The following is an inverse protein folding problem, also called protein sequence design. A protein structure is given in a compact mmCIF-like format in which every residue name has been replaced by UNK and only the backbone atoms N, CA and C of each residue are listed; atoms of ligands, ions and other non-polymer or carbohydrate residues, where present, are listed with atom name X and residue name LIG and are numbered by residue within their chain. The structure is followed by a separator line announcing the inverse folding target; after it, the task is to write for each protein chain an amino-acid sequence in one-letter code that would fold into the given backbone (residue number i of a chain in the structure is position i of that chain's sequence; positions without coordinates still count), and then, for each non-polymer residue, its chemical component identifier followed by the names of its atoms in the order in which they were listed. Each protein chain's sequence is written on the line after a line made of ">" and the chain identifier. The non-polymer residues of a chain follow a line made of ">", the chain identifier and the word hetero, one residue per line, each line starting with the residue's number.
data_IF_889736824513
#
_entry.id   IF_889736824513
#
_cell.length_a   1.000
_cell.length_b   1.000
_cell.length_c   1.000
_cell.angle_alpha   90.00
_cell.angle_beta   90.00
_cell.angle_gamma   90.00
#
_symmetry.space_group_name_H-M   'P 1'
#
loop_
_entity.id
_entity.type
_entity.pdbx_description
1 polymer ?
#
# COMPACT_ATOMS: atom_id res chain seq x y z
N UNK A 1 5.13 -17.76 10.30
CA UNK A 1 4.86 -17.40 11.72
C UNK A 1 5.74 -16.18 12.19
N UNK A 2 6.53 -15.40 11.72
CA UNK A 2 7.35 -13.82 11.71
C UNK A 2 6.61 -12.73 11.88
N UNK A 3 5.33 -12.89 11.27
CA UNK A 3 4.15 -12.08 11.13
C UNK A 3 3.81 -11.84 12.49
N UNK A 4 3.17 -13.01 13.20
CA UNK A 4 2.06 -13.08 14.50
C UNK A 4 3.13 -12.63 15.98
N UNK A 5 4.40 -12.75 15.66
CA UNK A 5 5.05 -12.81 16.96
C UNK A 5 5.00 -11.10 17.79
N UNK A 6 5.11 -10.73 16.17
CA UNK A 6 5.25 -8.83 16.63
C UNK A 6 4.13 -8.01 17.21
N UNK A 7 2.41 -8.80 16.56
CA UNK A 7 1.10 -9.00 17.52
C UNK A 7 1.14 -9.23 19.06
N UNK A 8 1.74 -10.27 19.40
CA UNK A 8 1.86 -11.08 20.73
C UNK A 8 2.31 -10.33 22.06
N UNK A 9 3.53 -9.23 21.48
CA UNK A 9 4.29 -8.44 22.84
C UNK A 9 3.39 -7.46 23.21
N UNK A 10 2.35 -7.19 22.90
CA UNK A 10 1.15 -6.03 23.29
C UNK A 10 -0.17 -6.72 23.98
N UNK A 11 0.09 -8.01 23.84
CA UNK A 11 -1.76 -8.80 24.34
C UNK A 11 -0.98 -10.51 24.55
N UNK A 12 -0.28 -10.23 25.34
CA UNK A 12 -0.06 -11.61 26.08
C UNK A 12 -0.91 -12.59 26.44
N UNK A 13 -2.27 -12.24 26.50
CA UNK A 13 -3.63 -12.97 26.87
C UNK A 13 -4.42 -13.14 25.91
N UNK A 14 -4.17 -12.97 24.76
CA UNK A 14 -5.34 -12.62 23.08
C UNK A 14 -5.16 -14.61 23.27
N UNK A 15 -6.17 -14.83 23.29
CA UNK A 15 -6.17 -16.44 22.37
C UNK A 15 -5.60 -16.45 20.87
N UNK A 16 -4.65 -17.32 20.18
CA UNK A 16 -4.78 -17.48 18.67
C UNK A 16 -5.34 -18.71 18.13
N UNK A 17 -6.18 -18.23 17.47
CA UNK A 17 -6.86 -19.78 16.53
C UNK A 17 -6.47 -20.02 14.66
N UNK A 18 -5.65 -21.19 15.04
CA UNK A 18 -5.36 -21.09 13.12
C UNK A 18 -6.11 -21.28 12.62
N UNK A 19 -6.78 -20.87 11.27
CA UNK A 19 -7.60 -20.94 10.24
C UNK A 19 -6.47 -21.65 9.03
N UNK A 20 -7.29 -23.19 8.56
CA UNK A 20 -6.53 -24.31 7.65
C UNK A 20 -7.34 -24.49 7.32
N UNK A 21 -6.85 -24.71 5.65
CA UNK A 21 -7.19 -25.62 5.05
C UNK A 21 -6.73 -27.43 5.47
N UNK A 22 -6.02 -27.53 5.84
CA UNK A 22 -5.57 -29.22 6.21
C UNK A 22 -5.97 -29.61 7.23
N UNK A 23 -6.45 -30.99 7.03
CA UNK A 23 -7.35 -31.25 8.12
C UNK A 23 -6.57 -32.70 8.56
N UNK A 24 -5.51 -32.97 8.55
CA UNK A 24 -4.67 -34.00 9.17
C UNK A 24 -4.35 -34.09 10.62
N UNK A 25 -5.14 -35.26 10.99
CA UNK A 25 -4.84 -35.45 12.88
C UNK A 25 -3.14 -34.78 13.22
N UNK A 26 -2.12 -34.53 12.43
CA UNK A 26 -1.04 -34.77 12.61
C UNK A 26 -0.55 -33.24 12.75
N UNK A 27 -1.37 -32.75 12.24
CA UNK A 27 -1.16 -31.39 12.24
C UNK A 27 -1.83 -30.02 13.58
N UNK A 28 -3.33 -31.20 13.91
CA UNK A 28 -3.72 -30.58 15.18
C UNK A 28 -2.60 -30.12 16.64
N UNK A 29 -1.61 -31.10 16.52
CA UNK A 29 -0.69 -31.58 17.88
C UNK A 29 0.61 -30.14 17.42
N UNK A 30 0.56 -30.37 16.12
CA UNK A 30 1.29 -29.39 15.46
C UNK A 30 1.32 -27.22 15.89
N UNK A 31 0.20 -27.37 15.28
CA UNK A 31 -0.53 -26.47 15.69
C UNK A 31 -0.61 -25.61 17.31
N UNK A 32 -1.04 -26.69 18.29
CA UNK A 32 -0.86 -26.23 19.73
C UNK A 32 0.68 -26.23 20.40
N UNK A 33 1.99 -27.21 19.54
CA UNK A 33 2.94 -27.01 19.98
C UNK A 33 3.53 -25.74 19.19
N UNK A 34 2.90 -25.33 18.27
CA UNK A 34 3.38 -23.66 17.55
C UNK A 34 2.91 -22.71 18.83
N UNK A 35 2.28 -23.19 19.62
CA UNK A 35 1.51 -21.77 20.44
C UNK A 35 0.46 -21.12 19.94
N UNK A 36 -0.48 -21.62 19.18
CA UNK A 36 -2.05 -21.66 18.84
C UNK A 36 -2.65 -21.87 20.22
N UNK A 37 -3.99 -21.40 20.82
CA UNK A 37 -4.90 -22.10 21.39
C UNK A 37 -5.44 -22.61 20.66
N UNK A 38 -6.14 -22.95 19.47
CA UNK A 38 -7.22 -23.68 18.93
C UNK A 38 -6.69 -23.35 17.51
N UNK A 39 -7.80 -24.30 16.53
CA UNK A 39 -7.87 -24.23 14.91
C UNK A 39 -9.60 -24.79 14.43
N UNK A 40 -9.41 -24.22 13.60
CA UNK A 40 -10.53 -23.71 12.52
C UNK A 40 -10.49 -24.78 11.18
N UNK A 41 -11.51 -25.54 10.41
CA UNK A 41 -10.95 -25.92 8.94
C UNK A 41 -11.60 -25.17 8.21
N UNK A 42 -11.32 -24.98 7.32
CA UNK A 42 -11.75 -23.72 5.94
C UNK A 42 -12.91 -25.03 5.06
N UNK A 43 -13.94 -24.70 4.94
CA UNK A 43 -14.56 -23.59 5.41
C UNK A 43 -15.42 -23.78 6.58
N UNK A 44 -15.51 -22.61 7.38
CA UNK A 44 -16.03 -22.33 8.32
C UNK A 44 -17.16 -22.16 8.55
N UNK A 45 -18.02 -22.59 9.22
CA UNK A 45 -19.44 -22.25 9.11
C UNK A 45 -19.39 -21.59 10.47
N UNK A 46 -20.47 -20.43 10.50
CA UNK A 46 -20.84 -19.69 11.77
C UNK A 46 -21.04 -20.40 12.69
N UNK A 47 -20.91 -21.98 12.87
CA UNK A 47 -21.45 -22.27 14.44
C UNK A 47 -20.25 -23.22 14.91
N UNK A 48 -19.25 -23.23 13.83
CA UNK A 48 -17.63 -23.46 14.28
C UNK A 48 -16.98 -22.50 15.32
N UNK A 49 -17.57 -21.36 14.49
CA UNK A 49 -16.92 -20.32 14.61
C UNK A 49 -17.37 -19.48 16.16
N UNK A 50 -18.44 -19.64 16.42
CA UNK A 50 -19.16 -19.43 17.29
C UNK A 50 -18.96 -20.07 18.52
N UNK A 51 -18.70 -21.63 18.47
CA UNK A 51 -18.26 -22.72 19.61
C UNK A 51 -16.82 -21.98 19.73
N UNK A 52 -16.27 -22.12 18.90
CA UNK A 52 -14.56 -21.60 18.74
C UNK A 52 -14.39 -19.84 20.06
N UNK A 53 -15.32 -19.30 19.41
CA UNK A 53 -15.27 -17.76 20.62
C UNK A 53 -15.18 -18.04 22.00
N UNK A 54 -16.55 -18.86 21.95
CA UNK A 54 -17.29 -19.24 23.02
C UNK A 54 -15.94 -19.92 24.18
N UNK A 55 -15.00 -20.85 23.59
CA UNK A 55 -14.03 -21.07 24.21
C UNK A 55 -13.01 -20.37 24.80
N UNK A 56 -13.18 -19.20 24.09
CA UNK A 56 -11.78 -18.43 24.18
C UNK A 56 -11.80 -17.14 24.79
N UNK A 57 -13.58 -16.54 24.91
CA UNK A 57 -13.89 -15.47 25.48
C UNK A 57 -14.18 -15.85 27.23
N UNK A 58 -13.81 -14.35 27.77
CA UNK A 58 -14.32 -14.71 28.92
C UNK A 58 -16.15 -14.50 29.12
N UNK A 59 -16.59 -15.57 30.14
CA UNK A 59 -18.02 -15.86 30.68
C UNK A 59 -18.92 -14.47 31.24
N UNK A 60 -18.24 -13.59 31.04
CA UNK A 60 -19.21 -12.09 31.36
C UNK A 60 -18.75 -11.47 30.24
N UNK A 61 -18.34 -11.88 28.68
CA UNK A 61 -18.64 -11.38 27.78
C UNK A 61 -19.80 -12.39 26.98
N UNK A 62 -19.90 -13.38 27.38
CA UNK A 62 -20.76 -14.62 26.64
C UNK A 62 -22.27 -14.15 27.08
N UNK A 63 -22.56 -13.86 26.03
CA UNK A 63 -24.90 -13.63 26.13
C UNK A 63 -25.48 -15.15 25.58
N UNK A 64 -25.95 -15.91 26.52
CA UNK A 64 -26.77 -17.44 25.80
C UNK A 64 -28.19 -16.18 25.40
N UNK A 65 -28.76 -16.53 24.43
CA UNK A 65 -29.89 -16.49 23.90
C UNK A 65 -30.76 -17.44 24.46
N UNK A 66 -31.93 -17.62 25.03
CA UNK A 66 -32.70 -18.29 25.33
C UNK A 66 -33.70 -18.44 24.34
N UNK A 67 -34.20 -19.83 23.76
CA UNK A 67 -35.19 -20.06 22.12
C UNK A 67 -36.44 -19.45 23.28
N UNK A 68 -36.99 -19.17 24.10
CA UNK A 68 -38.34 -18.87 24.71
C UNK A 68 -38.31 -17.07 24.86
N UNK A 69 -38.45 -16.60 23.07
CA UNK A 69 -38.73 -15.12 23.21
C UNK A 69 -39.30 -14.59 23.76
N UNK A 70 -39.14 -13.92 24.90
CA UNK A 70 -39.23 -13.01 26.05
C UNK A 70 -38.16 -12.19 26.13
N UNK A 71 -38.43 -10.83 24.79
CA UNK A 71 -37.15 -9.82 24.78
C UNK A 71 -38.07 -8.87 26.55
N UNK A 72 -37.10 -9.39 26.96
CA UNK A 72 -36.77 -8.54 28.20
C UNK A 72 -35.98 -7.59 27.41
N UNK A 73 -36.40 -5.83 27.46
CA UNK A 73 -35.97 -4.62 26.84
C UNK A 73 -34.38 -4.55 27.41
N UNK A 74 -33.50 -4.93 27.56
CA UNK A 74 -32.33 -4.96 27.77
C UNK A 74 -31.93 -3.60 27.12
N UNK A 75 -31.74 -2.75 27.84
CA UNK A 75 -31.18 -1.95 26.86
C UNK A 75 -29.65 -1.97 26.20
N UNK A 76 -29.85 -1.88 24.84
CA UNK A 76 -28.67 -2.14 24.33
C UNK A 76 -27.63 -1.32 24.43
N UNK A 77 -26.28 -1.83 25.25
CA UNK A 77 -25.37 -0.64 25.67
C UNK A 77 -25.38 0.38 24.25
N UNK A 78 -25.79 1.42 24.78
CA UNK A 78 -25.88 2.67 23.96
C UNK A 78 -24.22 2.50 23.46
N UNK A 79 -24.35 2.01 22.12
CA UNK A 79 -23.31 2.50 21.35
C UNK A 79 -22.40 3.45 21.70
N UNK A 80 -21.47 4.00 22.52
CA UNK A 80 -21.27 5.15 22.55
C UNK A 80 -20.81 5.50 21.37
N UNK A 81 -21.80 6.27 20.58
CA UNK A 81 -21.55 6.83 18.76
C UNK A 81 -20.21 7.31 19.16
N UNK A 82 -19.35 6.50 18.76
CA UNK A 82 -17.48 6.69 19.04
C UNK A 82 -17.35 8.30 18.04
N UNK A 83 -17.71 9.65 18.54
CA UNK A 83 -17.70 10.64 17.92
C UNK A 83 -16.54 10.60 16.67
N UNK A 84 -17.53 10.38 15.48
CA UNK A 84 -17.24 10.81 14.54
C UNK A 84 -15.65 11.88 14.37
N UNK A 85 -14.55 11.12 13.69
CA UNK A 85 -13.40 12.29 13.20
C UNK A 85 -13.34 13.23 12.78
N UNK A 86 -12.97 14.26 12.89
CA UNK A 86 -13.27 15.16 11.70
C UNK A 86 -12.90 15.25 10.17
N UNK A 87 -12.03 14.49 10.14
CA UNK A 87 -11.23 14.23 8.77
C UNK A 87 -10.77 12.89 9.38
N UNK A 88 -10.97 12.19 7.67
CA UNK A 88 -10.13 10.65 7.19
C UNK A 88 -9.59 10.94 6.15
N UNK A 89 -8.50 11.10 6.18
CA UNK A 89 -7.60 10.45 5.19
C UNK A 89 -7.82 9.35 4.32
N UNK A 90 -7.65 9.15 3.55
CA UNK A 90 -8.04 8.20 2.56
C UNK A 90 -7.13 7.82 0.93
N UNK A 91 -6.50 7.04 1.17
CA UNK A 91 -5.87 6.48 -0.04
C UNK A 91 -5.52 5.01 -0.94
N UNK A 92 -5.49 4.66 -2.00
CA UNK A 92 -5.04 3.30 -2.12
C UNK A 92 -3.85 2.58 -1.97
N UNK A 93 -3.86 1.58 -2.27
CA UNK A 93 -2.83 0.48 -2.17
C UNK A 93 -1.71 0.85 -2.82
N UNK A 94 -1.39 1.41 -3.99
CA UNK A 94 -0.53 1.60 -4.73
C UNK A 94 -0.13 3.24 -4.31
N UNK A 95 -0.19 3.44 -2.76
CA UNK A 95 0.45 4.75 -2.20
C UNK A 95 1.71 4.22 -1.68
N UNK A 96 2.14 2.64 -1.60
CA UNK A 96 3.17 1.72 -0.85
C UNK A 96 3.55 2.74 0.15
N UNK A 97 2.91 3.36 1.01
CA UNK A 97 2.87 3.76 2.65
C UNK A 97 3.17 1.84 3.35
N UNK A 98 4.58 1.61 4.42
CA UNK A 98 3.99 0.89 5.24
C UNK A 98 3.05 1.13 6.11
N UNK A 99 3.08 -0.61 6.26
CA UNK A 99 1.67 -0.31 7.54
C UNK A 99 1.60 0.35 8.78
N UNK A 100 2.86 0.27 9.40
CA UNK A 100 3.11 0.75 10.53
C UNK A 100 2.92 2.46 10.28
N UNK A 101 2.34 3.32 9.20
CA UNK A 101 2.67 4.36 8.88
C UNK A 101 1.00 4.66 8.99
N UNK A 102 0.43 3.54 8.28
CA UNK A 102 -1.30 3.79 8.26
C UNK A 102 -2.06 3.44 9.30
N UNK A 103 -1.64 2.12 9.96
CA UNK A 103 -1.88 2.41 11.18
C UNK A 103 -1.92 3.16 12.35
N UNK A 104 -0.67 3.88 12.65
CA UNK A 104 -0.37 4.53 13.28
C UNK A 104 -0.99 6.24 13.15
N UNK A 105 -1.37 6.23 11.69
CA UNK A 105 -2.49 7.78 11.60
C UNK A 105 -3.56 7.51 11.29
N UNK A 106 -4.24 6.16 11.36
CA UNK A 106 -5.69 6.17 10.98
C UNK A 106 -5.97 6.43 9.70
N UNK A 107 -5.49 6.46 8.68
CA UNK A 107 -5.62 6.19 7.11
C UNK A 107 -6.41 4.76 6.56
N UNK A 108 -7.25 5.38 5.90
CA UNK A 108 -8.16 4.06 5.28
C UNK A 108 -7.38 4.01 3.89
N UNK A 109 -7.31 2.70 3.59
CA UNK A 109 -7.12 2.40 2.44
C UNK A 109 -7.36 1.26 1.23
N UNK A 110 -7.95 1.99 0.32
CA UNK A 110 -8.85 0.97 -0.74
C UNK A 110 -7.81 0.37 -1.80
N UNK A 111 -7.86 -1.06 -1.44
CA UNK A 111 -7.19 -1.65 -2.56
C UNK A 111 -7.67 -2.25 -3.90
N UNK A 112 -6.35 -1.83 -4.47
CA UNK A 112 -6.11 -2.22 -6.42
C UNK A 112 -6.69 -3.77 -6.36
N UNK A 113 -6.78 -4.67 -7.70
CA UNK A 113 -7.05 -5.77 -7.72
C UNK A 113 -5.90 -6.01 -8.59
N UNK A 114 -5.29 -7.55 -8.46
CA UNK A 114 -3.94 -8.02 -9.10
C UNK A 114 -5.13 -9.26 -9.94
N UNK A 115 -5.10 -9.34 -11.09
CA UNK A 115 -5.54 -10.19 -11.93
C UNK A 115 -4.75 -11.14 -12.69
N UNK A 116 -5.05 -12.07 -12.20
CA UNK A 116 -3.93 -13.38 -12.97
C UNK A 116 -4.31 -14.43 -14.08
N UNK A 117 -4.38 -15.49 -14.51
CA UNK A 117 -4.91 -16.76 -15.24
C UNK A 117 -5.89 -17.66 -14.06
N UNK A 118 -5.23 -17.34 -12.44
CA UNK A 118 -5.41 -17.84 -11.40
C UNK A 118 -6.66 -17.51 -10.78
N UNK A 119 -6.90 -16.19 -11.13
CA UNK A 119 -8.60 -14.94 -10.35
C UNK A 119 -7.60 -13.79 -10.05
N UNK A 120 -8.69 -13.02 -9.54
CA UNK A 120 -8.65 -11.81 -8.93
C UNK A 120 -8.18 -11.71 -7.51
N UNK A 121 -7.36 -11.35 -6.69
CA UNK A 121 -6.68 -10.67 -6.06
C UNK A 121 -6.59 -9.12 -5.40
N UNK A 122 -7.14 -9.00 -4.33
CA UNK A 122 -6.85 -7.70 -3.68
C UNK A 122 -5.61 -7.53 -3.27
N UNK A 123 -4.43 -6.27 -4.00
CA UNK A 123 -3.64 -6.23 -3.71
C UNK A 123 -3.32 -5.71 -2.28
N UNK A 124 -1.52 -5.88 -1.95
CA UNK A 124 -1.51 -6.20 -0.44
C UNK A 124 -1.97 -6.58 0.52
N UNK A 125 -3.40 -7.52 0.60
CA UNK A 125 -3.82 -8.12 1.31
C UNK A 125 -4.12 -9.53 1.06
N UNK A 126 -3.71 -9.68 -0.06
CA UNK A 126 -4.47 -11.14 -0.53
C UNK A 126 -3.05 -11.84 -1.60
N UNK A 127 -2.52 -10.83 -1.60
CA UNK A 127 -1.00 -11.25 -2.93
C UNK A 127 0.31 -10.18 -1.99
N UNK A 128 0.86 -10.79 -2.33
CA UNK A 128 2.32 -9.71 -2.04
C UNK A 128 3.21 -9.88 -3.23
N UNK A 129 3.92 -9.04 -3.24
CA UNK A 129 4.68 -8.45 -4.19
C UNK A 129 5.64 -9.58 -4.73
N UNK A 130 6.57 -10.30 -4.04
CA UNK A 130 7.69 -11.25 -4.16
C UNK A 130 6.77 -12.29 -4.60
N UNK A 131 5.80 -12.88 -3.95
CA UNK A 131 4.64 -14.08 -4.75
C UNK A 131 4.24 -13.93 -5.94
N UNK A 132 3.29 -12.23 -6.16
CA UNK A 132 3.11 -12.30 -7.35
C UNK A 132 4.21 -11.64 -9.08
N UNK A 133 5.90 -11.54 -8.17
CA UNK A 133 6.86 -11.71 -9.47
C UNK A 133 7.54 -12.89 -9.52
N UNK A 134 6.99 -13.85 -8.17
CA UNK A 134 7.76 -15.13 -8.48
C UNK A 134 6.81 -16.11 -9.76
N UNK A 135 5.27 -15.87 -9.41
CA UNK A 135 4.75 -16.46 -10.48
C UNK A 135 4.39 -16.02 -12.12
N UNK A 136 4.83 -14.76 -12.42
CA UNK A 136 4.72 -14.36 -13.17
C UNK A 136 6.13 -14.99 -13.66
N UNK A 137 7.35 -15.24 -12.75
CA UNK A 137 8.53 -15.81 -13.42
C UNK A 137 8.39 -16.57 -14.08
N UNK A 138 7.93 -17.92 -12.97
CA UNK A 138 8.11 -19.48 -13.11
C UNK A 138 6.76 -19.26 -14.41
N UNK A 139 5.24 -18.93 -14.38
CA UNK A 139 4.48 -19.37 -14.83
C UNK A 139 4.90 -18.76 -16.80
N UNK A 140 5.53 -17.61 -16.93
CA UNK A 140 5.54 -16.35 -17.48
C UNK A 140 4.45 -15.85 -18.53
N UNK A 141 3.79 -15.60 -17.45
CA UNK A 141 2.37 -15.42 -17.67
C UNK A 141 2.80 -13.71 -16.99
N UNK A 142 1.40 -12.93 -17.77
CA UNK A 142 1.71 -11.70 -17.06
C UNK A 142 0.52 -11.17 -15.83
N UNK A 143 0.98 -10.70 -14.82
CA UNK A 143 -0.44 -9.81 -13.94
C UNK A 143 -0.63 -8.39 -14.11
N UNK A 144 -2.11 -8.35 -13.92
CA UNK A 144 -2.16 -7.04 -14.58
C UNK A 144 -2.92 -6.47 -13.60
N UNK A 145 -2.31 -4.97 -13.22
CA UNK A 145 -3.51 -4.26 -12.33
C UNK A 145 -4.61 -3.83 -12.51
N UNK A 146 -5.79 -3.51 -11.83
CA UNK A 146 -6.79 -3.11 -12.15
C UNK A 146 -6.90 -2.00 -10.99
N UNK A 147 -7.77 -0.73 -11.21
CA UNK A 147 -7.97 0.18 -10.76
C UNK A 147 -9.45 -0.32 -9.82
N UNK A 148 -10.19 0.05 -8.55
CA UNK A 148 -11.77 -0.38 -7.41
C UNK A 148 -12.17 0.88 -8.72
N UNK A 149 -13.53 -0.11 -8.76
CA UNK A 149 -14.63 0.40 -9.69
C UNK A 149 -15.37 1.36 -8.87
N UNK A 150 -16.29 2.65 -9.66
CA UNK A 150 -16.58 2.94 -9.07
C UNK A 150 -17.65 2.64 -8.00
N UNK A 151 -18.47 1.43 -7.92
CA UNK A 151 -19.08 0.86 -6.74
C UNK A 151 -18.48 0.34 -5.33
N UNK A 152 -17.07 0.14 -6.01
CA UNK A 152 -16.62 -0.30 -5.08
C UNK A 152 -15.82 0.87 -4.10
N UNK A 153 -15.96 2.01 -4.65
CA UNK A 153 -15.46 3.34 -4.09
C UNK A 153 -16.76 4.21 -3.30
N UNK A 154 -17.73 3.90 -3.89
CA UNK A 154 -19.01 4.04 -3.26
C UNK A 154 -18.87 3.52 -2.08
N UNK A 155 -18.94 2.07 -1.69
CA UNK A 155 -19.08 1.37 -0.83
C UNK A 155 -17.68 1.55 0.16
N UNK A 156 -16.75 1.85 -0.06
CA UNK A 156 -15.85 2.31 0.65
C UNK A 156 -15.74 3.73 1.30
N UNK A 157 -16.05 4.59 0.80
CA UNK A 157 -16.42 6.04 1.26
C UNK A 157 -17.76 5.87 2.18
N UNK A 158 -18.64 4.80 1.89
CA UNK A 158 -19.66 5.26 2.60
C UNK A 158 -19.48 4.61 4.23
N UNK A 159 -18.62 3.42 4.14
CA UNK A 159 -18.16 2.80 5.32
C UNK A 159 -17.47 4.07 6.07
N UNK A 160 -16.33 4.95 5.40
CA UNK A 160 -15.47 5.29 5.99
C UNK A 160 -15.89 6.59 6.98
N UNK A 161 -17.78 7.22 5.97
CA UNK A 161 -18.50 8.03 6.44
C UNK A 161 -18.80 7.46 7.61
N UNK A 162 -19.15 6.35 8.30
CA UNK A 162 -19.82 6.41 9.53
C UNK A 162 -18.97 6.55 10.51
N UNK A 163 -17.42 6.59 10.47
CA UNK A 163 -16.67 6.80 11.24
C UNK A 163 -15.61 8.38 11.17
N UNK A 164 -15.79 9.14 10.02
CA UNK A 164 -15.61 10.20 10.01
C UNK A 164 -17.12 11.48 9.60
N UNK A 165 -16.81 12.48 9.56
CA UNK A 165 -17.36 13.70 9.05
C UNK A 165 -17.35 13.97 7.95
N UNK A 166 -15.95 13.82 7.27
CA UNK A 166 -15.08 13.95 6.11
C UNK A 166 -14.24 13.03 6.02
N UNK A 167 -14.32 12.89 4.25
CA UNK A 167 -13.12 12.01 3.75
C UNK A 167 -12.35 12.65 2.59
N UNK A 168 -11.30 12.70 2.79
CA UNK A 168 -10.17 13.10 1.87
C UNK A 168 -9.64 12.04 1.25
N UNK A 169 -9.90 11.64 -0.34
CA UNK A 169 -9.17 10.39 -0.61
C UNK A 169 -8.17 11.16 -1.49
N UNK A 170 -7.02 10.27 -1.45
CA UNK A 170 -5.75 10.73 -1.88
C UNK A 170 -5.45 9.20 -2.96
N UNK A 171 -6.16 9.61 -4.76
CA UNK A 171 -5.84 8.77 -5.43
C UNK A 171 -4.32 9.01 -6.35
N UNK A 172 -3.60 7.69 -7.37
CA UNK A 172 -2.72 7.99 -8.15
C UNK A 172 -2.91 9.07 -8.91
N UNK A 173 -2.00 9.11 -9.68
CA UNK A 173 -1.93 10.42 -11.13
C UNK A 173 -3.25 9.85 -11.72
N UNK A 174 -4.09 10.17 -12.30
CA UNK A 174 -4.68 10.14 -13.52
C UNK A 174 -4.53 9.43 -14.67
N UNK A 175 -3.36 10.01 -15.29
CA UNK A 175 -2.98 9.77 -16.30
C UNK A 175 -2.05 7.73 -16.22
N UNK A 176 -2.03 7.85 -15.53
CA UNK A 176 -1.17 6.35 -14.26
C UNK A 176 -2.48 5.48 -14.89
N UNK A 177 -3.93 5.77 -13.90
CA UNK A 177 -4.93 4.75 -13.81
C UNK A 177 -6.07 5.42 -13.67
N UNK A 178 -7.43 4.50 -14.09
CA UNK A 178 -8.37 5.11 -13.94
C UNK A 178 -8.85 5.59 -12.51
N UNK A 179 -8.03 5.12 -11.37
CA UNK A 179 -8.71 5.39 -9.77
C UNK A 179 -9.38 6.35 -9.87
N UNK A 180 -8.52 7.16 -10.36
CA UNK A 180 -8.78 8.76 -9.59
C UNK A 180 -10.26 9.14 -10.10
N UNK A 181 -10.65 8.96 -11.94
CA UNK A 181 -11.99 9.22 -12.00
C UNK A 181 -12.81 8.03 -11.12
N UNK A 182 -12.67 6.86 -11.42
CA UNK A 182 -13.63 6.24 -10.66
C UNK A 182 -13.96 6.85 -8.94
N UNK A 183 -12.89 6.95 -8.00
CA UNK A 183 -13.48 7.45 -7.54
C UNK A 183 -13.77 9.25 -7.28
N UNK A 184 -13.28 9.75 -8.10
CA UNK A 184 -14.37 11.39 -8.46
C UNK A 184 -15.38 10.95 -8.99
N UNK A 185 -15.92 10.35 -9.58
CA UNK A 185 -17.82 9.98 -10.00
C UNK A 185 -18.35 9.36 -8.62
N UNK A 186 -17.79 8.31 -7.58
CA UNK A 186 -18.15 7.60 -6.61
C UNK A 186 -18.20 8.78 -5.56
N UNK A 187 -17.70 9.52 -5.82
CA UNK A 187 -17.60 10.58 -4.65
C UNK A 187 -19.04 11.66 -4.72
N UNK A 188 -19.41 11.71 -6.18
CA UNK A 188 -20.84 12.80 -6.31
C UNK A 188 -21.98 12.41 -5.80
N UNK A 189 -21.77 11.20 -5.21
CA UNK A 189 -23.12 10.29 -4.30
C UNK A 189 -22.80 11.18 -2.65
N UNK A 190 -21.90 11.92 -2.49
CA UNK A 190 -21.58 12.17 -0.85
C UNK A 190 -21.23 13.72 -1.14
N UNK A 191 -21.92 14.55 0.34
CA UNK A 191 -21.80 15.85 -0.17
C UNK A 191 -20.07 16.03 0.92
N UNK A 192 -19.47 15.18 1.76
CA UNK A 192 -18.35 15.12 2.36
C UNK A 192 -17.43 14.48 2.11
N UNK A 193 -17.08 14.06 0.47
CA UNK A 193 -16.22 13.11 0.32
C UNK A 193 -15.38 14.12 -0.15
N UNK A 194 -14.46 14.32 -0.78
CA UNK A 194 -13.36 15.06 -1.60
C UNK A 194 -12.36 14.20 -1.79
N UNK A 195 -12.05 14.21 -3.29
CA UNK A 195 -11.21 13.36 -4.25
C UNK A 195 -10.14 14.13 -4.65
N UNK A 196 -8.45 13.73 -4.54
CA UNK A 196 -7.65 14.64 -5.22
C UNK A 196 -6.72 13.71 -6.33
N UNK A 197 -6.56 13.60 -7.56
CA UNK A 197 -5.37 13.59 -7.73
C UNK A 197 -3.70 13.74 -7.57
N UNK A 198 -3.19 13.04 -6.69
CA UNK A 198 -2.18 13.31 -6.44
C UNK A 198 -1.26 13.39 -7.58
N UNK A 199 -1.37 13.22 -8.92
CA UNK A 199 -0.31 13.39 -9.79
C UNK A 199 0.60 12.84 -9.18
N UNK A 200 1.07 11.90 -8.86
CA UNK A 200 2.20 10.88 -8.00
C UNK A 200 1.43 9.52 -8.34
N UNK A 201 2.37 8.37 -7.88
CA UNK A 201 2.57 7.05 -7.73
C UNK A 201 3.08 6.49 -6.67
N UNK A 202 3.33 5.34 -5.98
CA UNK A 202 4.01 4.93 -4.89
C UNK A 202 4.12 5.37 -3.59
N UNK A 203 5.24 5.57 -3.32
CA UNK A 203 5.28 6.05 -2.35
C UNK A 203 5.81 8.01 -2.45
N UNK A 204 5.56 8.35 -3.69
CA UNK A 204 5.58 9.48 -4.03
C UNK A 204 4.39 10.20 -3.94
N UNK A 205 3.12 9.13 -4.02
CA UNK A 205 1.57 9.47 -3.51
C UNK A 205 1.74 9.34 -2.04
N UNK A 206 2.50 8.19 -1.50
CA UNK A 206 2.54 8.35 -0.04
C UNK A 206 2.88 9.75 0.71
N UNK A 207 3.94 9.95 -0.20
CA UNK A 207 4.51 11.41 0.87
C UNK A 207 3.50 12.82 1.21
N UNK A 208 2.34 12.64 0.12
CA UNK A 208 1.31 13.77 -0.12
C UNK A 208 -0.07 12.81 1.17
N UNK A 209 -0.13 11.21 1.11
CA UNK A 209 -0.91 10.91 2.15
C UNK A 209 -0.49 11.41 3.64
N UNK A 210 1.30 11.41 3.66
CA UNK A 210 1.65 11.69 4.98
C UNK A 210 1.52 12.71 5.34
N UNK A 211 1.70 13.73 4.21
CA UNK A 211 1.48 15.38 4.84
C UNK A 211 0.03 15.75 4.99
N UNK A 212 -1.04 14.81 4.38
CA UNK A 212 -2.62 15.04 4.67
C UNK A 212 -2.89 14.24 5.95
N UNK A 213 -2.61 13.28 6.45
CA UNK A 213 -2.62 12.93 7.93
C UNK A 213 -2.18 13.84 8.82
N UNK A 214 -0.33 14.66 8.75
CA UNK A 214 -0.27 15.52 9.43
C UNK A 214 -1.16 16.78 9.82
N UNK A 215 -1.89 17.51 8.47
CA UNK A 215 -2.90 18.42 8.67
C UNK A 215 -4.52 17.82 9.52
N UNK A 216 -4.18 16.60 9.15
CA UNK A 216 -5.44 16.47 9.85
C UNK A 216 -5.79 16.29 11.09
N UNK A 217 -4.14 15.86 11.79
CA UNK A 217 -3.64 15.38 12.95
C UNK A 217 -3.73 16.64 13.99
N UNK A 218 -2.96 17.89 12.87
CA UNK A 218 -3.59 19.46 13.00
C UNK A 218 -4.60 19.99 13.51
N UNK A 219 -5.56 19.20 13.62
CA UNK A 219 -7.07 20.00 13.59
C UNK A 219 -7.53 20.50 12.39
N UNK A 220 -7.05 20.72 10.87
CA UNK A 220 -7.40 21.05 9.70
C UNK A 220 -8.37 20.49 8.83
N UNK A 221 -8.94 21.97 8.64
CA UNK A 221 -11.00 21.37 7.97
C UNK A 221 -10.38 20.56 6.57
N UNK A 222 -11.14 19.81 5.89
CA UNK A 222 -11.25 18.96 4.64
C UNK A 222 -10.87 20.09 3.27
N UNK A 223 -11.55 20.98 3.28
CA UNK A 223 -11.25 22.23 2.33
C UNK A 223 -9.53 22.43 2.36
N UNK A 224 -9.08 23.34 3.54
CA UNK A 224 -8.05 23.41 3.38
C UNK A 224 -6.99 22.76 3.78
N UNK A 225 -7.17 21.06 4.08
CA UNK A 225 -6.09 20.34 3.24
C UNK A 225 -6.12 19.93 1.74
N UNK A 226 -7.18 20.31 1.05
CA UNK A 226 -7.22 19.75 -0.35
C UNK A 226 -6.68 21.06 -0.74
N UNK A 227 -6.64 22.28 -0.28
CA UNK A 227 -5.62 23.71 -0.87
C UNK A 227 -4.20 23.47 -0.85
N UNK A 228 -4.26 22.52 0.28
CA UNK A 228 -2.43 22.54 0.89
C UNK A 228 -1.51 22.02 -0.20
N UNK A 229 -2.86 20.55 -0.24
CA UNK A 229 -2.15 19.08 -0.60
C UNK A 229 -1.94 20.05 -2.63
N UNK A 230 -2.80 20.67 -2.83
CA UNK A 230 -2.65 21.27 -4.43
C UNK A 230 -1.17 22.01 -4.66
N UNK A 231 -0.82 22.43 -3.16
CA UNK A 231 0.07 22.97 -3.23
C UNK A 231 1.53 21.75 -3.62
N UNK A 232 1.77 21.24 -2.32
CA UNK A 232 2.62 20.53 -1.52
C UNK A 232 2.82 19.27 -2.93
N UNK A 233 1.71 18.67 -3.49
CA UNK A 233 2.05 17.88 -4.66
C UNK A 233 2.85 18.06 -5.77
N UNK A 234 3.25 19.54 -5.85
CA UNK A 234 4.07 20.07 -6.89
C UNK A 234 5.58 19.94 -6.37
N UNK A 235 6.20 19.97 -5.41
CA UNK A 235 7.06 19.61 -4.37
C UNK A 235 7.58 18.16 -4.28
N UNK A 236 6.87 17.50 -4.80
CA UNK A 236 7.16 15.96 -4.54
C UNK A 236 7.92 15.60 -6.76
N UNK A 237 8.87 14.57 -6.12
CA UNK A 237 9.81 14.09 -6.67
C UNK A 237 9.66 12.48 -6.74
N UNK A 238 9.12 12.23 -7.91
CA UNK A 238 9.57 10.70 -8.08
C UNK A 238 9.87 10.39 -9.51
N UNK A 239 11.00 9.29 -8.89
CA UNK A 239 11.73 8.92 -9.88
C UNK A 239 12.11 7.19 -9.70
N UNK A 240 12.31 6.83 -10.84
CA UNK A 240 12.87 5.38 -10.91
C UNK A 240 13.38 4.36 -11.32
N UNK A 241 14.57 3.81 -11.19
CA UNK A 241 15.44 3.05 -12.22
C UNK A 241 15.19 1.76 -12.76
N UNK A 242 15.18 1.14 -14.12
CA UNK A 242 13.71 -0.01 -14.38
C UNK A 242 15.62 -0.83 -14.97
N UNK A 243 15.45 -1.72 -13.98
CA UNK A 243 16.54 -3.27 -14.23
C UNK A 243 15.62 -3.81 -15.90
N UNK A 244 14.42 -4.67 -15.74
CA UNK A 244 13.82 -5.33 -16.32
C UNK A 244 12.74 -4.55 -17.11
N UNK A 245 13.25 -4.15 -18.78
CA UNK A 245 12.09 -3.42 -19.50
C UNK A 245 11.27 -4.06 -20.21
N UNK A 246 11.34 -5.38 -20.48
CA UNK A 246 10.29 -6.09 -20.35
C UNK A 246 8.45 -6.01 -19.78
N UNK A 247 8.43 -5.63 -18.10
CA UNK A 247 7.82 -5.41 -17.98
C UNK A 247 6.97 -4.25 -18.55
N UNK A 248 7.77 -3.37 -18.62
CA UNK A 248 7.09 -1.93 -18.98
C UNK A 248 6.51 -2.18 -20.91
N UNK A 249 6.80 -3.23 -21.23
CA UNK A 249 6.42 -3.40 -22.45
C UNK A 249 5.08 -4.17 -22.52
N UNK A 250 5.17 -5.16 -21.51
CA UNK A 250 3.91 -5.56 -21.92
C UNK A 250 2.89 -4.61 -20.93
N UNK A 251 3.08 -3.85 -19.68
CA UNK A 251 2.54 -2.61 -19.87
C UNK A 251 1.80 -1.77 -20.84
N UNK A 252 2.42 -2.06 -21.39
CA UNK A 252 1.95 -0.78 -22.78
C UNK A 252 2.74 0.19 -22.45
N UNK A 253 3.57 0.55 -21.39
CA UNK A 253 3.99 1.92 -21.10
C UNK A 253 5.48 2.00 -22.11
N UNK A 254 6.28 1.42 -22.61
CA UNK A 254 7.02 1.08 -24.15
C UNK A 254 6.98 0.37 -25.26
N UNK A 255 7.35 0.32 -25.97
CA UNK A 255 7.14 -0.64 -27.43
C UNK A 255 8.11 -1.36 -27.48
N UNK A 256 7.84 -2.31 -27.85
CA UNK A 256 8.98 -3.47 -28.33
C UNK A 256 10.29 -3.09 -29.00
N UNK A 257 10.74 -2.46 -30.24
CA UNK A 257 11.74 -1.88 -30.25
C UNK A 257 12.28 -1.00 -29.82
N UNK A 258 11.62 -0.36 -28.72
CA UNK A 258 12.73 0.75 -27.50
C UNK A 258 13.00 -0.96 -26.61
N UNK A 259 12.27 -1.87 -26.09
CA UNK A 259 12.59 -3.26 -25.01
C UNK A 259 13.65 -3.68 -25.98
N UNK A 260 13.46 -4.18 -27.17
CA UNK A 260 14.91 -4.79 -27.96
C UNK A 260 16.24 -3.85 -27.36
N UNK A 261 15.73 -2.87 -27.81
CA UNK A 261 17.16 -1.66 -27.97
C UNK A 261 17.78 -1.65 -26.37
N UNK A 262 16.90 -1.71 -25.53
CA UNK A 262 17.57 -1.40 -23.92
C UNK A 262 17.97 -2.78 -24.11
N UNK A 263 17.56 -4.41 -23.96
CA UNK A 263 18.17 -5.18 -24.27
C UNK A 263 19.55 -5.50 -24.94
N UNK A 264 19.49 -4.87 -25.88
CA UNK A 264 20.86 -4.96 -27.06
C UNK A 264 22.12 -4.26 -26.14
N UNK A 265 21.92 -3.14 -25.93
CA UNK A 265 22.59 -2.20 -25.64
C UNK A 265 22.90 -2.13 -23.06
N UNK A 266 22.21 -2.63 -23.05
CA UNK A 266 22.44 -3.17 -21.55
C UNK A 266 21.79 -1.48 -21.18
N UNK A 267 20.82 -0.82 -21.54
CA UNK A 267 20.19 0.66 -21.31
C UNK A 267 19.32 0.38 -19.56
N UNK A 268 19.00 0.93 -18.73
CA UNK A 268 18.32 1.11 -17.77
C UNK A 268 17.86 2.86 -17.97
N UNK A 269 16.41 2.58 -17.88
CA UNK A 269 15.70 3.78 -17.71
C UNK A 269 15.21 4.31 -16.88
N UNK A 270 15.87 5.95 -16.28
CA UNK A 270 15.18 6.58 -15.37
C UNK A 270 13.90 7.13 -16.06
N UNK A 271 12.76 6.19 -15.17
CA UNK A 271 11.28 7.44 -15.41
C UNK A 271 11.46 8.25 -14.42
N UNK A 272 10.59 9.48 -14.84
CA UNK A 272 9.94 10.31 -13.51
C UNK A 272 8.65 10.59 -14.07
N UNK A 273 7.72 10.83 -12.80
CA UNK A 273 6.82 11.93 -12.75
C UNK A 273 6.80 13.38 -13.37
N UNK A 274 6.13 13.98 -14.07
CA UNK A 274 6.27 14.99 -14.23
C UNK A 274 5.20 15.63 -14.69
N UNK A 275 4.09 16.75 -13.83
CA UNK A 275 2.85 17.06 -14.06
C UNK A 275 2.16 15.59 -14.52
N UNK A 276 2.14 15.04 -13.29
CA UNK A 276 1.21 13.71 -13.87
C UNK A 276 1.57 12.51 -14.84
N UNK A 277 2.65 12.74 -15.26
CA UNK A 277 3.01 11.92 -16.55
C UNK A 277 4.10 11.19 -15.97
N UNK A 278 4.09 10.06 -16.90
CA UNK A 278 5.31 9.41 -16.45
C UNK A 278 6.45 9.77 -18.11
N UNK A 279 7.58 9.99 -17.94
CA UNK A 279 8.48 10.33 -18.69
C UNK A 279 9.46 9.81 -18.25
N UNK A 280 10.94 9.16 -19.48
CA UNK A 280 12.21 9.12 -19.24
C UNK A 280 13.33 9.91 -19.48
N UNK A 281 13.27 10.21 -18.63
CA UNK A 281 14.33 11.44 -18.13
C UNK A 281 15.82 10.90 -18.49
N UNK A 282 16.08 9.97 -18.63
CA UNK A 282 17.72 9.73 -18.45
C UNK A 282 17.80 8.13 -18.49
N UNK A 283 18.79 7.69 -19.40
CA UNK A 283 19.08 6.19 -19.69
C UNK A 283 20.78 5.91 -19.35
N UNK A 284 20.62 5.46 -18.56
CA UNK A 284 22.44 4.75 -18.09
C UNK A 284 22.62 3.45 -19.27
N UNK A 285 23.69 3.31 -19.29
CA UNK A 285 24.39 2.13 -20.21
C UNK A 285 25.47 1.47 -19.38
N UNK A 286 25.32 -0.17 -19.63
CA UNK A 286 26.39 -0.33 -18.37
C UNK A 286 25.52 -1.86 -17.67
N UNK A 287 26.40 -2.35 -17.07
CA UNK A 287 26.30 -3.04 -15.86
C UNK A 287 24.50 -2.23 -14.75
N UNK A 288 24.09 -2.89 -14.57
CA UNK A 288 22.71 -2.58 -13.33
C UNK A 288 23.41 -2.44 -12.25
N UNK A 289 24.28 -2.73 -11.41
CA UNK A 289 25.06 -2.32 -10.52
C UNK A 289 25.54 -0.21 -10.54
N UNK A 290 26.71 -0.36 -11.63
CA UNK A 290 26.87 0.43 -12.04
C UNK A 290 26.02 1.96 -12.74
N UNK A 291 24.89 1.19 -13.30
CA UNK A 291 23.73 2.26 -12.66
C UNK A 291 23.23 2.68 -12.24
N UNK A 292 22.40 2.00 -10.78
CA UNK A 292 22.17 2.45 -10.25
C UNK A 292 23.18 3.42 -9.08
N UNK A 293 24.14 3.54 -9.01
CA UNK A 293 25.33 4.39 -8.05
C UNK A 293 24.90 5.09 -9.37
N UNK A 294 25.16 5.76 -10.55
CA UNK A 294 25.08 6.69 -11.50
C UNK A 294 23.62 7.28 -11.26
N UNK A 295 22.86 6.98 -11.00
CA UNK A 295 20.98 7.12 -10.76
C UNK A 295 21.18 7.93 -9.24
N UNK A 296 21.64 7.13 -8.01
CA UNK A 296 21.56 7.77 -7.09
C UNK A 296 22.69 9.47 -7.03
N UNK A 297 23.93 9.10 -7.35
CA UNK A 297 24.17 10.11 -7.50
C UNK A 297 23.56 11.26 -8.01
N UNK A 298 22.52 11.16 -9.56
CA UNK A 298 22.19 11.83 -9.69
C UNK A 298 21.21 12.57 -9.09
N UNK A 299 20.63 11.92 -8.59
CA UNK A 299 19.36 12.35 -7.50
C UNK A 299 19.96 13.42 -6.24
N UNK A 300 20.91 13.37 -5.99
CA UNK A 300 21.53 14.21 -5.24
C UNK A 300 22.36 15.07 -5.62
N UNK A 301 21.92 15.87 -6.93
CA UNK A 301 21.88 16.75 -7.35
C UNK A 301 21.68 18.38 -6.48
N UNK A 302 22.53 19.24 -6.27
CA UNK A 302 22.33 20.37 -5.48
C UNK A 302 21.13 21.05 -6.10
N UNK A 303 20.69 21.17 -7.23
CA UNK A 303 19.52 21.81 -8.11
C UNK A 303 18.37 21.22 -8.26
N UNK A 304 18.59 19.93 -7.27
CA UNK A 304 16.96 19.22 -7.00
C UNK A 304 16.45 19.77 -5.53
N UNK A 305 17.26 20.64 -4.68
CA UNK A 305 16.57 21.27 -3.77
C UNK A 305 15.92 19.84 -2.22
N UNK A 306 16.54 18.74 -2.40
CA UNK A 306 16.10 17.91 -1.42
C UNK A 306 15.58 18.34 -0.09
N UNK A 307 14.70 17.78 0.63
CA UNK A 307 13.68 17.90 1.64
C UNK A 307 14.52 16.65 2.77
N UNK A 308 15.62 17.01 3.22
CA UNK A 308 16.66 16.17 3.72
C UNK A 308 15.78 15.22 4.68
N UNK A 309 14.71 15.87 5.41
CA UNK A 309 13.93 15.32 6.46
C UNK A 309 13.58 14.04 5.87
N UNK A 310 12.79 13.41 5.20
CA UNK A 310 12.39 11.71 4.74
C UNK A 310 12.53 11.79 2.91
N UNK A 311 13.05 10.52 2.81
CA UNK A 311 13.57 9.68 1.59
C UNK A 311 12.86 8.50 1.55
N UNK A 312 12.18 7.98 1.15
CA UNK A 312 11.80 7.12 0.40
C UNK A 312 12.43 5.74 -0.78
N UNK A 313 12.86 5.08 -0.43
CA UNK A 313 13.37 3.70 -1.33
C UNK A 313 12.49 2.81 -1.47
N UNK A 314 11.53 3.27 -2.52
CA UNK A 314 10.88 2.14 -2.87
C UNK A 314 11.15 0.76 -3.96
N UNK A 315 10.76 -0.31 -3.83
CA UNK A 315 11.76 -1.31 -4.50
C UNK A 315 10.72 -2.36 -4.78
N UNK A 316 10.72 -2.93 -6.44
CA UNK A 316 10.28 -4.42 -6.46
C UNK A 316 11.41 -5.31 -6.18
N UNK A 317 11.46 -6.56 -6.34
CA UNK A 317 12.52 -7.85 -6.16
C UNK A 317 13.84 -7.58 -6.30
N UNK A 318 13.87 -6.80 -4.94
CA UNK A 318 15.45 -6.50 -4.84
C UNK A 318 15.89 -7.77 -3.58
N UNK A 319 17.05 -7.95 -3.98
CA UNK A 319 17.47 -9.03 -2.33
C UNK A 319 18.10 -8.22 -1.42
N UNK A 320 18.63 -8.56 0.13
CA UNK A 320 18.54 -7.99 1.47
C UNK A 320 20.05 -7.12 1.05
N UNK A 321 21.27 -7.70 0.12
CA UNK A 321 22.46 -7.21 0.01
C UNK A 321 22.52 -6.32 -1.02
N UNK A 322 21.32 -6.17 -2.05
CA UNK A 322 21.32 -4.77 -3.20
C UNK A 322 20.73 -4.10 -2.63
N UNK A 323 19.54 -3.74 -1.36
CA UNK A 323 19.52 -3.34 -0.27
C UNK A 323 20.43 -2.30 0.30
N UNK A 324 21.49 -3.43 0.88
CA UNK A 324 22.62 -2.63 1.59
C UNK A 324 23.39 -2.07 0.78
N UNK A 325 23.86 -2.30 -0.25
CA UNK A 325 24.29 -1.62 -1.35
C UNK A 325 23.70 -0.22 -1.77
N UNK A 326 22.65 -0.03 -1.75
CA UNK A 326 22.41 1.21 -2.37
C UNK A 326 21.85 1.96 -1.41
N UNK A 327 21.83 1.68 0.14
CA UNK A 327 22.14 2.07 1.46
C UNK A 327 23.13 2.65 1.88
N UNK A 328 24.01 2.02 1.71
CA UNK A 328 25.35 2.90 1.39
C UNK A 328 25.82 3.42 0.36
N UNK A 329 25.44 3.39 -0.49
CA UNK A 329 25.86 4.63 -1.65
C UNK A 329 24.72 5.74 -1.09
N UNK A 330 23.68 5.38 -0.95
CA UNK A 330 22.61 6.90 -0.32
C UNK A 330 23.46 7.25 0.77
N UNK A 331 24.06 6.94 1.81
CA UNK A 331 24.23 7.77 2.86
C UNK A 331 25.69 8.50 2.61
N UNK A 332 26.76 7.51 1.31
CA UNK A 332 27.85 8.41 0.94
C UNK A 332 27.39 9.99 0.35
N UNK A 333 26.33 9.75 -0.24
CA UNK A 333 25.99 11.52 -0.87
C UNK A 333 25.69 12.52 0.07
N UNK A 334 24.45 12.30 0.70
CA UNK A 334 24.24 13.13 1.92
C UNK A 334 23.59 12.54 3.36
N UNK A 335 23.39 13.33 3.95
CA UNK A 335 22.79 12.63 5.41
C UNK A 335 21.39 12.88 5.19
N UNK A 336 20.44 12.05 5.79
CA UNK A 336 18.91 12.06 5.07
C UNK A 336 18.82 11.41 6.67
N UNK A 337 17.43 12.39 7.26
CA UNK A 337 17.06 12.06 8.56
C UNK A 337 16.61 10.63 8.51
N UNK A 338 15.46 10.48 7.76
CA UNK A 338 15.08 9.28 7.50
C UNK A 338 14.94 8.99 6.26
N UNK A 339 15.28 7.97 6.21
CA UNK A 339 15.62 6.56 4.92
C UNK A 339 14.42 5.27 5.40
N UNK A 340 13.32 5.84 4.32
CA UNK A 340 12.02 4.60 4.43
C UNK A 340 12.45 3.54 3.17
N UNK A 341 12.66 2.43 3.52
CA UNK A 341 12.64 1.37 2.95
C UNK A 341 11.61 0.73 2.87
N UNK A 342 10.92 0.97 1.39
CA UNK A 342 9.44 0.43 0.88
C UNK A 342 9.68 -0.37 -0.21
N UNK A 343 8.76 -2.04 0.12
CA UNK A 343 8.44 -2.53 -0.73
C UNK A 343 7.52 -2.28 -1.86
N UNK A 344 7.11 -1.43 -3.09
CA UNK A 344 6.24 -1.44 -3.84
C UNK A 344 5.20 -2.57 -4.13
N UNK A 345 3.67 -2.24 -3.83
CA UNK A 345 2.72 -3.00 -3.91
C UNK A 345 2.89 -3.90 -5.07
N UNK A 346 2.17 -5.39 -5.13
CA UNK A 346 1.84 -5.83 -6.04
C UNK A 346 1.20 -5.42 -7.76
N UNK A 347 0.55 -4.33 -7.36
CA UNK A 347 -0.10 -3.42 -8.35
C UNK A 347 0.71 -2.60 -9.01
N UNK A 348 1.85 -1.99 -8.30
CA UNK A 348 2.63 -0.98 -8.77
C UNK A 348 4.20 -1.83 -9.53
N UNK A 349 4.48 -3.29 -8.30
CA UNK A 349 5.53 -3.47 -9.17
C UNK A 349 5.75 -5.08 -10.24
N UNK A 350 4.04 -5.09 -10.73
CA UNK A 350 4.06 -5.89 -11.91
C UNK A 350 4.14 -5.41 -13.29
N UNK A 351 4.23 -3.89 -12.78
CA UNK A 351 4.45 -2.79 -13.77
C UNK A 351 5.57 -2.74 -14.50
N UNK A 352 6.67 -2.44 -13.32
CA UNK A 352 7.94 -1.96 -13.32
C UNK A 352 9.16 -3.44 -13.38
N UNK A 353 8.49 -4.44 -12.74
CA UNK A 353 9.22 -6.02 -12.71
C UNK A 353 10.56 -5.40 -11.79
N UNK A 354 11.06 -6.79 -11.60
CA UNK A 354 12.39 -7.10 -10.56
C UNK A 354 13.47 -5.64 -10.83
N UNK A 355 13.78 -5.62 -9.30
CA UNK A 355 15.22 -5.54 -10.01
C UNK A 355 15.38 -3.39 -10.18
N UNK A 356 13.87 -2.91 -9.63
CA UNK A 356 13.39 -1.37 -9.84
C UNK A 356 14.00 -1.15 -8.56
N UNK A 357 14.04 0.07 -8.55
CA UNK A 357 13.91 0.88 -7.40
C UNK A 357 14.08 2.45 -7.75
N UNK A 358 13.34 3.10 -7.10
CA UNK A 358 12.76 4.76 -6.79
C UNK A 358 13.21 5.29 -5.57
N UNK A 359 13.58 6.52 -5.99
CA UNK A 359 13.96 7.44 -5.05
C UNK A 359 12.68 8.48 -5.12
N UNK A 360 12.59 8.90 -3.81
CA UNK A 360 10.91 9.67 -3.91
C UNK A 360 11.39 10.57 -2.52
N UNK A 361 11.07 11.58 -3.04
CA UNK A 361 11.09 12.79 -1.68
C UNK A 361 10.48 13.95 -2.13
N UNK A 362 9.91 15.08 -1.28
CA UNK A 362 9.98 16.11 -0.81
C UNK A 362 10.67 17.46 -1.45
N UNK A 363 10.74 18.54 -2.22
CA UNK A 363 11.22 19.27 -2.47
C UNK A 363 11.50 20.49 -1.16
N UNK A 364 12.33 21.12 -0.99
CA UNK A 364 12.03 21.88 -0.65
C UNK A 364 11.17 23.45 -0.76
N UNK A 365 10.57 24.46 -0.17
CA UNK A 365 10.11 25.24 -1.09
C UNK A 365 11.35 25.89 -1.38
N UNK A 366 11.30 26.83 -2.32
CA UNK A 366 12.19 27.96 -2.99
C UNK A 366 12.09 29.10 -2.32
N UNK A 367 12.56 29.62 -1.06
CA UNK A 367 12.33 30.69 -0.53
C UNK A 367 12.04 32.12 -1.49
#
# INVERSE_FOLDING_TARGET
>A
LVGSEMCIRDSQNTPVVALTANAGSENKALYFREGFDGYLLKPVSGVQLEEELIRHLPKNLIRQFNAEGTVGMIEAPILEHRKKVPVMISTDTTSDLPDYLIDKNLAAVMPYRVKTEGGEFLDGVETETDGILAYMKERGEMAQSEAPKVSDYEEFFAEQLTKAQFVVHISMAESVSPGFANALEASKAFDNVMVIDSGQLSSGMGLIVLYALSCAAGGMGAGDIVQKLKAYKKQIQTSFIVSETGYLMQAGKISEKVHKLCQAFMLHPVVVLKNGRMKIKKIYVGRRKTAWKKYIASTFNKELHMDKKMLFITYAGLTNDELKEITKEVREKDAIENIIYQKASPAVAINCGPGTFGMLFAKMDDE
#
